data_IF_966578818027
#
_entry.id   IF_966578818027
#
_cell.length_a   1.000
_cell.length_b   1.000
_cell.length_c   1.000
_cell.angle_alpha   90.00
_cell.angle_beta   90.00
_cell.angle_gamma   90.00
#
_symmetry.space_group_name_H-M   'P 1'
#
loop_
_entity.id
_entity.type
_entity.pdbx_description
1 polymer ?
#
# COMPACT_ATOMS: atom_id res chain seq x y z
N UNK A 1 11.74 21.19 9.25
CA UNK A 1 10.71 20.97 8.63
C UNK A 1 11.06 20.24 7.38
N UNK A 2 10.23 19.18 7.26
CA UNK A 2 10.60 18.26 6.09
C UNK A 2 8.92 18.51 5.37
N UNK A 3 9.56 18.67 3.49
CA UNK A 3 8.33 19.21 2.86
C UNK A 3 8.08 17.53 1.96
N UNK A 4 6.90 16.96 2.17
CA UNK A 4 6.65 15.82 1.46
C UNK A 4 5.23 16.05 0.71
N UNK A 5 5.55 15.43 -0.81
CA UNK A 5 3.88 15.03 -1.87
C UNK A 5 3.26 13.90 -0.77
N UNK A 6 2.33 13.95 -0.71
CA UNK A 6 1.88 12.52 -0.64
C UNK A 6 0.11 13.23 -1.18
N UNK A 7 -0.18 12.03 -1.89
CA UNK A 7 -1.60 11.78 -2.43
C UNK A 7 -1.51 13.37 -3.41
N UNK A 8 -0.83 14.02 -3.90
CA UNK A 8 -0.66 15.29 -4.89
C UNK A 8 -0.75 16.16 -4.31
N UNK A 9 -0.34 16.32 -2.94
CA UNK A 9 -1.48 17.39 -1.98
C UNK A 9 0.50 17.54 -0.21
N UNK A 10 1.08 18.53 -0.97
CA UNK A 10 2.53 19.11 0.22
C UNK A 10 1.98 19.22 1.46
N UNK A 11 2.75 18.34 1.95
CA UNK A 11 2.23 18.58 3.63
C UNK A 11 4.08 19.23 4.24
N UNK A 12 4.09 20.34 4.60
CA UNK A 12 5.28 20.39 5.98
C UNK A 12 5.23 20.09 7.14
N UNK A 13 6.05 18.97 7.65
CA UNK A 13 5.94 18.14 8.63
C UNK A 13 7.18 18.70 9.28
N UNK A 14 6.77 18.79 10.94
CA UNK A 14 7.52 19.12 12.19
C UNK A 14 8.22 17.29 12.91
N UNK A 15 8.69 17.06 12.33
CA UNK A 15 9.35 15.55 12.81
C UNK A 15 10.95 15.07 12.39
N UNK A 16 11.25 14.61 13.00
CA UNK A 16 12.71 14.18 13.14
C UNK A 16 13.36 13.62 12.08
N UNK A 17 14.42 13.63 11.33
CA UNK A 17 14.57 12.88 9.96
C UNK A 17 14.63 11.84 9.75
N UNK A 18 14.75 10.89 11.19
CA UNK A 18 14.89 9.33 11.05
C UNK A 18 13.49 8.41 11.32
N UNK A 19 12.61 9.50 11.80
CA UNK A 19 10.88 9.22 12.03
C UNK A 19 10.21 8.27 10.36
N UNK A 20 9.72 7.38 11.10
CA UNK A 20 9.08 6.19 9.80
C UNK A 20 8.65 7.21 8.93
N UNK A 21 8.22 6.35 8.12
CA UNK A 21 7.44 7.83 7.09
C UNK A 21 6.18 7.45 7.58
N UNK A 22 5.19 6.00 7.94
CA UNK A 22 4.24 5.06 8.40
C UNK A 22 3.55 6.39 9.50
N UNK A 23 4.62 6.71 10.34
CA UNK A 23 4.03 7.39 11.42
C UNK A 23 3.86 9.10 10.69
N UNK A 24 4.42 9.41 9.90
CA UNK A 24 4.28 10.94 9.84
C UNK A 24 3.21 10.65 8.94
N UNK A 25 2.63 9.63 8.09
CA UNK A 25 1.51 9.59 6.93
C UNK A 25 0.23 9.50 8.12
N UNK A 26 0.13 8.48 9.60
CA UNK A 26 -0.76 8.30 10.44
C UNK A 26 -0.91 9.13 11.35
N UNK A 27 0.06 10.00 12.17
CA UNK A 27 0.04 11.17 13.13
C UNK A 27 0.39 12.56 12.86
N UNK A 28 1.38 12.46 12.01
CA UNK A 28 1.18 14.06 11.54
C UNK A 28 0.51 14.79 10.16
N UNK A 29 0.06 13.84 9.17
CA UNK A 29 -0.78 14.47 8.43
C UNK A 29 -2.52 13.46 8.72
N UNK A 30 -2.17 12.49 9.35
CA UNK A 30 -4.00 11.90 9.86
C UNK A 30 -4.21 11.12 9.04
N UNK A 31 -3.38 10.55 8.19
CA UNK A 31 -4.00 9.55 6.45
C UNK A 31 -4.12 7.74 7.57
N UNK A 32 -4.86 7.32 8.12
CA UNK A 32 -4.77 6.23 9.09
C UNK A 32 -5.56 4.69 8.38
N UNK A 33 -5.59 5.36 7.07
CA UNK A 33 -5.39 3.56 6.08
C UNK A 33 -4.51 2.96 6.03
N UNK A 34 -3.32 3.51 6.46
CA UNK A 34 -2.29 2.40 6.42
C UNK A 34 -1.86 2.35 7.46
N UNK A 35 -1.47 0.92 7.52
CA UNK A 35 -1.16 0.15 8.84
C UNK A 35 0.25 0.12 9.56
N UNK A 36 0.07 -0.21 11.18
CA UNK A 36 1.04 -0.96 11.88
C UNK A 36 0.45 -2.04 11.77
N UNK A 37 2.12 -3.58 11.56
CA UNK A 37 2.07 -4.53 12.14
C UNK A 37 2.71 -5.44 13.05
N UNK A 38 4.24 -5.40 11.79
CA UNK A 38 5.57 -5.64 12.85
C UNK A 38 6.51 -4.68 12.80
N UNK A 39 6.46 -3.38 12.82
CA UNK A 39 7.69 -2.88 12.73
C UNK A 39 8.68 -2.57 12.28
N UNK A 40 8.93 -4.15 11.46
CA UNK A 40 10.12 -4.60 10.41
C UNK A 40 10.45 -4.92 9.41
N UNK A 41 9.25 -4.28 8.29
CA UNK A 41 8.84 -4.39 7.00
C UNK A 41 9.10 -5.73 6.59
N UNK A 42 8.29 -6.42 7.28
CA UNK A 42 8.16 -8.13 7.03
C UNK A 42 6.78 -8.21 6.82
N UNK A 43 6.05 -7.56 7.12
CA UNK A 43 3.99 -8.11 7.50
C UNK A 43 3.67 -7.40 6.49
N UNK A 44 3.76 -6.14 5.53
CA UNK A 44 3.33 -5.13 4.29
C UNK A 44 2.45 -4.97 4.51
N UNK A 45 1.58 -4.82 5.98
CA UNK A 45 0.28 -3.65 6.80
C UNK A 45 0.63 -1.85 5.94
N UNK A 46 2.32 -1.90 6.31
CA UNK A 46 2.68 -0.30 5.69
C UNK A 46 2.60 -0.14 4.76
N UNK A 47 2.58 -0.75 3.29
CA UNK A 47 2.81 -0.13 2.37
C UNK A 47 2.23 0.94 1.76
N UNK A 48 3.36 2.11 1.42
CA UNK A 48 2.60 2.83 0.72
C UNK A 48 3.89 2.96 -0.89
N UNK A 49 3.63 3.50 -1.84
CA UNK A 49 3.95 3.66 -3.08
C UNK A 49 4.77 5.04 -3.01
N UNK A 50 6.12 5.02 -3.55
CA UNK A 50 7.18 6.15 -3.81
C UNK A 50 7.51 6.30 -5.13
N UNK A 51 7.34 6.88 -5.76
CA UNK A 51 7.00 7.51 -7.39
C UNK A 51 6.44 6.01 -7.96
N UNK A 52 5.81 5.08 -7.37
CA UNK A 52 4.87 4.46 -8.24
C UNK A 52 5.55 2.53 -7.59
N UNK A 53 6.79 2.66 -6.57
CA UNK A 53 7.09 1.79 -6.52
C UNK A 53 6.72 1.61 -4.89
N UNK A 54 6.55 0.39 -4.82
CA UNK A 54 6.04 -0.54 -3.64
C UNK A 54 6.90 -0.37 -1.83
N UNK A 55 6.86 0.39 -0.98
CA UNK A 55 7.87 0.15 -0.07
C UNK A 55 7.04 0.64 1.19
N UNK A 56 7.95 -0.53 2.09
CA UNK A 56 7.44 -0.59 3.90
C UNK A 56 7.52 0.57 4.14
N UNK A 57 6.66 1.13 4.52
CA UNK A 57 6.76 2.69 5.65
C UNK A 57 7.14 2.71 6.45
N UNK A 58 6.82 1.82 7.54
CA UNK A 58 7.52 1.34 8.73
C UNK A 58 8.91 1.61 9.08
N UNK A 59 9.94 1.03 7.72
CA UNK A 59 11.23 1.15 7.74
C UNK A 59 11.60 1.73 7.11
N UNK A 60 10.84 3.29 6.53
CA UNK A 60 11.27 4.07 5.73
C UNK A 60 11.17 4.87 6.33
N UNK A 61 13.05 5.86 6.59
CA UNK A 61 12.85 7.09 7.30
C UNK A 61 12.43 8.31 6.71
N UNK A 62 11.43 9.17 7.38
CA UNK A 62 10.71 10.30 6.14
C UNK A 62 12.32 10.89 5.42
N UNK A 63 13.32 10.98 5.95
CA UNK A 63 14.44 11.91 4.94
C UNK A 63 14.83 11.05 3.79
N UNK A 64 14.59 9.78 3.75
CA UNK A 64 14.89 9.34 3.04
C UNK A 64 13.87 9.48 1.62
N UNK A 65 12.46 9.99 1.34
CA UNK A 65 11.56 10.12 0.38
C UNK A 65 11.83 10.94 -0.42
N UNK A 66 12.92 12.52 0.06
CA UNK A 66 13.32 13.77 -0.84
C UNK A 66 12.35 13.76 -1.51
N UNK A 67 12.46 14.47 -2.77
CA UNK A 67 11.08 14.71 -3.58
C UNK A 67 10.72 13.86 -4.36
N UNK A 68 10.41 12.37 -3.73
CA UNK A 68 9.38 11.30 -4.29
C UNK A 68 7.80 11.93 -3.71
N UNK A 69 7.16 11.18 -4.95
CA UNK A 69 5.68 11.45 -4.49
C UNK A 69 5.54 10.41 -3.90
N UNK A 70 4.63 9.94 -2.83
CA UNK A 70 3.89 9.15 -1.88
C UNK A 70 2.25 9.29 -2.37
N UNK A 71 2.00 7.70 -2.51
CA UNK A 71 0.50 7.59 -2.16
C UNK A 71 0.44 6.68 -1.51
N UNK A 72 -0.12 6.73 -0.78
CA UNK A 72 -0.92 5.81 0.16
C UNK A 72 -2.54 5.36 -0.55
N UNK A 73 -3.11 4.14 0.14
CA UNK A 73 -4.40 3.93 -0.01
C UNK A 73 -5.63 4.96 -0.48
N UNK A 74 -5.35 5.89 0.49
CA UNK A 74 -6.27 6.93 0.44
C UNK A 74 -6.31 7.70 -0.98
N UNK A 75 -4.95 7.72 -1.47
CA UNK A 75 -5.08 8.42 -2.98
C UNK A 75 -4.40 6.98 -3.71
N UNK A 76 -4.73 6.04 -4.37
CA UNK A 76 -4.86 4.59 -5.10
C UNK A 76 -5.97 5.30 -6.05
N UNK A 77 -6.80 5.54 -5.60
CA UNK A 77 -8.01 6.37 -6.75
C UNK A 77 -9.03 7.16 -5.92
N UNK A 78 -9.56 8.25 -7.00
CA UNK A 78 -10.85 9.06 -6.55
C UNK A 78 -11.84 8.13 -6.09
N UNK A 79 -12.51 8.03 -5.07
CA UNK A 79 -13.79 7.56 -4.84
C UNK A 79 -13.68 5.57 -4.53
N UNK A 80 -12.40 5.32 -4.34
CA UNK A 80 -12.37 3.71 -4.38
C UNK A 80 -12.48 2.79 -5.73
N UNK A 81 -12.27 3.59 -6.77
CA UNK A 81 -12.79 3.20 -7.99
C UNK A 81 -11.90 2.62 -8.48
N UNK A 82 -10.63 2.48 -8.32
CA UNK A 82 -9.20 1.54 -9.10
C UNK A 82 -9.38 0.05 -9.13
N UNK A 83 -9.60 -0.51 -10.27
CA UNK A 83 -9.61 -1.84 -10.68
C UNK A 83 -9.43 -2.85 -9.48
N UNK A 84 -8.52 -3.06 -8.96
CA UNK A 84 -8.38 -3.67 -8.09
C UNK A 84 -8.90 -3.65 -6.49
N UNK A 85 -9.88 -2.29 -6.35
CA UNK A 85 -10.32 -1.85 -5.20
C UNK A 85 -11.90 -2.05 -5.43
N UNK A 86 -12.40 -2.83 -6.77
CA UNK A 86 -13.48 -2.74 -7.58
C UNK A 86 -13.89 -4.51 -7.19
N UNK A 87 -12.43 -4.87 -7.12
CA UNK A 87 -12.12 -6.51 -8.03
C UNK A 87 -12.34 -7.04 -5.98
N UNK A 88 -11.80 -6.57 -5.21
CA UNK A 88 -11.54 -6.44 -3.77
C UNK A 88 -13.34 -6.92 -2.91
N UNK A 89 -14.10 -6.00 -3.49
CA UNK A 89 -15.68 -5.70 -3.01
C UNK A 89 -16.06 -6.97 -4.19
N UNK A 90 -16.05 -7.11 -5.24
CA UNK A 90 -16.93 -8.51 -5.88
C UNK A 90 -16.17 -9.46 -5.47
N UNK A 91 -14.77 -10.09 -5.40
CA UNK A 91 -14.56 -11.44 -4.67
C UNK A 91 -14.59 -11.22 -3.20
N UNK A 92 -15.31 -10.45 -2.77
CA UNK A 92 -15.50 -10.16 -0.86
C UNK A 92 -14.03 -10.83 -0.35
N UNK A 93 -12.95 -9.98 -0.60
CA UNK A 93 -11.69 -10.16 -0.23
C UNK A 93 -11.69 -10.61 1.27
N UNK A 94 -12.17 -9.24 2.26
CA UNK A 94 -11.45 -8.80 3.79
C UNK A 94 -12.22 -9.90 4.28
N UNK A 95 -11.65 -9.99 5.26
CA UNK A 95 -12.76 -10.42 6.86
C UNK A 95 -11.85 -9.65 7.86
N UNK A 96 -11.04 -9.92 8.69
CA UNK A 96 -10.53 -8.45 9.59
C UNK A 96 -10.89 -6.80 8.67
N UNK A 97 -9.83 -7.26 7.82
CA UNK A 97 -9.62 -5.27 7.22
C UNK A 97 -8.36 -5.20 6.89
N UNK A 98 -7.86 -5.43 8.16
CA UNK A 98 -6.10 -4.75 8.76
C UNK A 98 -5.22 -4.84 7.87
N UNK A 99 -4.68 -5.96 6.98
CA UNK A 99 -3.81 -6.19 5.81
C UNK A 99 -4.40 -5.52 4.55
N UNK A 100 -5.49 -5.20 4.46
CA UNK A 100 -6.20 -5.03 3.06
C UNK A 100 -5.71 -4.20 2.38
N UNK A 101 -5.32 -2.64 2.92
CA UNK A 101 -4.87 -1.43 2.67
C UNK A 101 -3.35 -1.98 2.42
N UNK A 102 -2.42 -2.65 2.40
CA UNK A 102 -0.75 -2.70 2.16
C UNK A 102 -1.19 -4.17 0.97
N UNK A 103 -2.04 -5.04 1.55
CA UNK A 103 -2.22 -5.99 0.04
C UNK A 103 -2.53 -5.11 -1.11
N UNK A 104 -3.90 -4.29 -1.00
CA UNK A 104 -4.06 -3.36 -2.46
C UNK A 104 -2.54 -2.75 -3.18
N UNK A 105 -2.35 -2.23 -2.13
CA UNK A 105 -0.90 -1.12 -2.90
C UNK A 105 0.01 -2.11 -3.30
N UNK A 106 0.67 -2.81 -2.55
CA UNK A 106 1.32 -4.25 -3.53
C UNK A 106 0.83 -4.72 -4.62
N UNK A 107 -0.76 -5.22 -4.77
CA UNK A 107 -0.97 -5.38 -5.96
C UNK A 107 -0.97 -4.22 -6.62
N UNK A 108 -1.46 -3.35 -6.80
CA UNK A 108 -1.22 -2.01 -7.48
C UNK A 108 -0.08 -1.70 -7.96
N UNK A 109 0.98 -1.91 -7.42
CA UNK A 109 2.74 -2.00 -7.65
C UNK A 109 3.09 -2.98 -9.01
N UNK A 110 2.21 -4.16 -9.01
CA UNK A 110 2.55 -5.31 -9.42
C UNK A 110 1.38 -5.39 -10.59
N UNK A 111 0.37 -4.36 -10.42
CA UNK A 111 -0.08 -4.55 -12.08
C UNK A 111 0.56 -3.28 -13.32
N UNK A 112 0.81 -2.36 -12.12
CA UNK A 112 1.32 -1.31 -13.15
C UNK A 112 2.77 -1.92 -13.96
N UNK A 113 3.54 -2.69 -13.45
CA UNK A 113 4.82 -3.35 -13.92
C UNK A 113 4.00 -4.59 -14.49
N UNK A 114 3.01 -5.16 -14.48
CA UNK A 114 2.73 -6.65 -15.23
C UNK A 114 1.09 -6.70 -15.37
N UNK A 115 0.64 -5.57 -16.63
CA UNK A 115 -1.01 -5.93 -16.17
C UNK A 115 -1.46 -6.88 -16.77
N UNK A 116 -1.10 -8.93 -16.36
CA UNK A 116 -1.66 -9.80 -17.11
C UNK A 116 -0.32 -10.63 -16.06
N UNK A 117 -0.32 -10.53 -14.96
CA UNK A 117 0.16 -11.63 -13.96
C UNK A 117 0.18 -12.83 -13.88
N UNK A 118 0.75 -14.14 -13.91
CA UNK A 118 0.47 -15.11 -13.79
C UNK A 118 0.95 -15.76 -12.22
N UNK A 119 0.34 -16.31 -11.57
CA UNK A 119 -0.26 -17.09 -10.63
C UNK A 119 1.75 -17.24 -9.63
N UNK A 120 2.53 -16.90 -10.37
CA UNK A 120 3.65 -17.16 -10.01
C UNK A 120 4.18 -15.98 -9.93
N UNK A 121 3.51 -15.07 -10.57
CA UNK A 121 4.25 -13.46 -10.13
C UNK A 121 3.29 -12.80 -8.98
N UNK A 122 2.26 -13.29 -8.93
CA UNK A 122 1.06 -13.17 -7.94
C UNK A 122 1.70 -13.57 -6.55
N UNK A 123 2.29 -14.46 -6.80
CA UNK A 123 2.66 -15.74 -5.34
C UNK A 123 4.20 -14.46 -5.16
N UNK A 124 4.73 -14.09 -5.98
CA UNK A 124 6.45 -13.11 -5.95
C UNK A 124 5.98 -12.03 -5.33
N UNK A 125 4.84 -11.68 -5.80
CA UNK A 125 4.64 -9.95 -5.53
C UNK A 125 3.82 -9.67 -3.92
N UNK A 126 3.15 -10.85 -3.63
CA UNK A 126 2.25 -10.55 -2.04
C UNK A 126 3.44 -11.71 -1.20
N UNK A 127 4.13 -12.14 -1.98
CA UNK A 127 4.74 -12.84 -0.90
C UNK A 127 5.11 -12.30 0.96
N UNK A 128 5.20 -10.47 0.62
CA UNK A 128 5.60 -9.80 1.86
C UNK A 128 4.31 -9.83 2.42
N UNK A 129 3.05 -9.94 2.23
CA UNK A 129 2.43 -8.94 2.57
C UNK A 129 1.02 -10.32 2.97
N UNK A 130 1.40 -10.43 4.57
CA UNK A 130 0.95 -11.38 5.14
C UNK A 130 -0.64 -10.94 5.72
N UNK A 131 -2.02 -12.02 5.99
CA UNK A 131 -2.96 -12.01 6.20
C UNK A 131 -3.71 -13.15 7.22
N UNK A 132 -3.65 -12.52 8.62
CA UNK A 132 -3.98 -13.25 9.74
C UNK A 132 -5.51 -13.92 9.78
N UNK A 133 -5.97 -13.92 8.78
CA UNK A 133 -7.33 -14.42 8.13
C UNK A 133 -7.40 -15.40 7.23
N UNK A 134 -5.91 -15.30 6.51
CA UNK A 134 -6.21 -16.52 5.63
C UNK A 134 -6.65 -15.81 4.09
N UNK A 135 -7.20 -15.09 3.51
CA UNK A 135 -7.68 -14.18 2.51
C UNK A 135 -6.56 -14.49 1.38
N UNK A 136 -5.55 -15.06 0.80
CA UNK A 136 -4.86 -15.41 0.11
C UNK A 136 -5.54 -15.68 -1.35
N UNK A 137 -6.15 -17.07 -1.01
CA UNK A 137 -6.78 -17.15 -2.14
C UNK A 137 -7.91 -16.65 -2.85
N UNK A 138 -8.63 -15.25 -2.10
CA UNK A 138 -9.16 -14.59 -2.83
C UNK A 138 -8.91 -13.72 -3.39
N UNK A 139 -7.58 -13.05 -2.35
CA UNK A 139 -6.64 -11.77 -3.26
C UNK A 139 -5.95 -12.17 -4.62
N UNK A 140 -5.69 -13.65 -4.87
CA UNK A 140 -5.09 -13.85 -6.10
C UNK A 140 -6.29 -13.56 -7.03
N UNK A 141 -7.53 -14.72 -7.09
CA UNK A 141 -8.44 -14.00 -7.73
C UNK A 141 -8.82 -12.67 -8.11
N UNK A 142 -8.93 -12.19 -6.71
CA UNK A 142 -9.46 -10.75 -7.43
C UNK A 142 -8.16 -10.01 -7.62
N UNK A 143 -6.91 -10.21 -7.98
CA UNK A 143 -5.92 -9.71 -8.80
C UNK A 143 -6.15 -10.34 -10.41
N UNK A 144 -6.40 -11.03 -10.52
CA UNK A 144 -6.58 -11.58 -11.60
C UNK A 144 -7.94 -11.43 -12.50
N UNK A 145 -8.90 -10.74 -11.69
CA UNK A 145 -9.98 -10.33 -11.93
C UNK A 145 -9.96 -8.58 -12.47
N UNK A 146 -9.07 -8.13 -11.50
CA UNK A 146 -8.66 -6.51 -11.79
C UNK A 146 -7.99 -6.75 -13.21
N UNK A 147 -6.62 -7.51 -13.60
CA UNK A 147 -6.04 -7.72 -14.27
C UNK A 147 -6.89 -7.95 -15.82
N UNK A 148 -7.48 -8.71 -15.80
CA UNK A 148 -8.83 -8.61 -16.93
C UNK A 148 -9.80 -7.95 -17.07
N UNK A 149 -9.93 -6.72 -16.31
CA UNK A 149 -10.82 -5.53 -16.56
C UNK A 149 -10.48 -5.08 -17.71
#
# INVERSE_FOLDING_TARGET
MISLTVNGKQYDVDVSPDTPLLWVIRDAIGLTGTKFGCGLQQCGACTVHLDGVAVRACGTPVSSVGTKKVTTIEGLSPASSHPLQVAWVAEQVPQCGYCQSGQLMSAAALLAKKPKPTDADIDGAMAGNICRCGTYQRIRRAIHRAAGA
#
